data_IF_351607328394
#
_entry.id   IF_351607328394
#
_cell.length_a   1.000
_cell.length_b   1.000
_cell.length_c   1.000
_cell.angle_alpha   90.00
_cell.angle_beta   90.00
_cell.angle_gamma   90.00
#
_symmetry.space_group_name_H-M   'P 1'
#
loop_
_entity.id
_entity.type
_entity.pdbx_description
1 polymer ?
#
# COMPACT_ATOMS: atom_id res chain seq x y z
N UNK A 1 2.04 1.48 -7.49
CA UNK A 1 2.41 0.36 -6.73
C UNK A 1 4.33 0.91 -6.40
N UNK A 2 4.27 1.11 -4.97
CA UNK A 2 5.33 0.94 -4.46
C UNK A 2 6.47 0.17 -4.24
N UNK A 3 6.01 -0.75 -3.81
CA UNK A 3 6.72 -2.28 -3.46
C UNK A 3 5.62 -3.17 -3.71
N UNK A 4 6.35 -4.99 -3.91
CA UNK A 4 5.58 -5.93 -4.13
C UNK A 4 6.22 -6.51 -2.90
N UNK A 5 6.08 -7.27 -1.84
CA UNK A 5 6.04 -8.62 -1.51
C UNK A 5 5.54 -9.61 -1.29
N UNK A 6 6.27 -10.56 -2.25
CA UNK A 6 5.45 -11.82 -2.45
C UNK A 6 5.38 -12.78 -1.29
N UNK A 7 6.64 -12.84 -0.47
CA UNK A 7 6.63 -13.79 0.61
C UNK A 7 5.96 -12.97 1.98
N UNK A 8 5.29 -12.04 1.66
CA UNK A 8 4.53 -11.93 3.36
C UNK A 8 2.96 -11.22 2.40
N UNK A 9 2.72 -11.57 1.22
CA UNK A 9 1.82 -11.11 0.31
C UNK A 9 1.27 -9.64 0.31
N UNK A 10 2.31 -8.82 0.42
CA UNK A 10 1.88 -7.45 0.81
C UNK A 10 2.06 -6.75 -0.44
N UNK A 11 1.33 -5.48 -1.01
CA UNK A 11 1.50 -4.92 -1.70
C UNK A 11 1.63 -3.21 -1.10
N UNK A 12 2.43 -2.41 -1.52
CA UNK A 12 2.69 -0.93 -0.46
C UNK A 12 2.19 -0.43 -1.98
N UNK A 13 0.99 0.88 -1.76
CA UNK A 13 1.06 1.68 -3.04
C UNK A 13 1.62 2.90 -2.19
N UNK A 14 2.01 4.09 -2.78
CA UNK A 14 2.30 5.39 -2.16
C UNK A 14 1.32 6.32 -2.85
N UNK A 15 0.64 7.26 -1.93
CA UNK A 15 0.47 8.57 -2.47
C UNK A 15 1.27 9.89 -2.11
N UNK A 16 1.39 10.49 -2.79
CA UNK A 16 2.13 11.88 -2.78
C UNK A 16 1.44 13.08 -2.75
N UNK A 17 0.69 13.69 -1.90
CA UNK A 17 0.48 14.66 -1.70
C UNK A 17 0.68 16.06 -2.03
N UNK A 18 0.07 16.22 -2.93
CA UNK A 18 1.17 17.56 -4.22
C UNK A 18 0.47 18.79 -3.95
N UNK A 19 -0.28 18.92 -2.72
CA UNK A 19 -0.75 20.23 -2.41
C UNK A 19 0.08 21.04 -1.68
N UNK A 20 1.11 20.96 -1.52
CA UNK A 20 2.15 21.79 -0.66
C UNK A 20 2.09 21.13 0.87
N UNK A 21 2.16 20.15 1.36
CA UNK A 21 2.16 19.15 2.46
C UNK A 21 3.96 18.37 1.86
N UNK A 22 4.20 17.90 2.98
CA UNK A 22 5.64 17.54 3.13
C UNK A 22 4.87 16.05 3.48
N UNK A 23 3.72 15.44 3.07
CA UNK A 23 3.92 14.23 3.16
C UNK A 23 3.35 13.22 2.56
N UNK A 24 3.98 12.00 2.73
CA UNK A 24 3.88 10.78 1.67
C UNK A 24 2.99 9.78 2.79
N UNK A 25 1.87 9.31 2.44
CA UNK A 25 0.83 8.18 2.60
C UNK A 25 1.31 6.90 2.26
N UNK A 26 1.55 5.87 2.67
CA UNK A 26 1.70 4.71 2.18
C UNK A 26 0.36 3.88 2.97
N UNK A 27 -0.17 3.08 2.11
CA UNK A 27 -1.00 1.95 2.08
C UNK A 27 -0.82 0.59 1.76
N UNK A 28 -0.37 0.20 2.94
CA UNK A 28 0.32 -1.77 3.30
C UNK A 28 -1.30 -2.28 2.49
N UNK A 29 -1.40 -3.16 2.03
CA UNK A 29 -2.39 -4.39 1.68
C UNK A 29 -1.59 -5.64 2.01
N UNK A 30 -2.28 -6.26 2.73
CA UNK A 30 -1.99 -7.47 3.06
C UNK A 30 -2.93 -8.54 2.51
N UNK A 31 -2.80 -9.71 1.58
CA UNK A 31 -3.54 -10.15 0.34
C UNK A 31 -3.55 -11.44 0.93
N UNK A 32 -5.04 -11.62 0.71
CA UNK A 32 -5.01 -12.95 0.66
C UNK A 32 -4.86 -14.34 -0.30
N UNK A 33 -4.91 -13.52 -1.89
CA UNK A 33 -4.19 -14.62 -2.57
C UNK A 33 -3.66 -13.62 -3.46
N UNK A 34 -2.26 -13.97 -3.96
CA UNK A 34 -1.22 -13.25 -4.76
C UNK A 34 -1.18 -13.79 -5.86
N UNK A 35 -1.99 -14.34 -6.46
CA UNK A 35 -2.34 -15.09 -7.92
C UNK A 35 -2.23 -13.50 -9.32
N UNK A 36 -3.40 -13.01 -8.63
CA UNK A 36 -3.03 -11.58 -9.74
C UNK A 36 -1.94 -10.55 -9.51
N UNK A 37 -1.09 -10.96 -8.77
CA UNK A 37 0.13 -9.93 -8.15
C UNK A 37 1.27 -10.05 -9.36
N UNK A 38 1.12 -11.46 -10.01
CA UNK A 38 2.20 -11.17 -11.16
C UNK A 38 1.64 -11.11 -12.77
N UNK A 39 0.56 -9.83 -12.38
CA UNK A 39 0.24 -9.38 -13.58
C UNK A 39 0.84 -7.46 -12.72
N UNK A 40 1.39 -7.21 -12.18
CA UNK A 40 1.78 -6.09 -11.77
C UNK A 40 3.03 -6.11 -11.24
N UNK A 41 3.63 -4.87 -11.70
CA UNK A 41 5.01 -4.26 -11.37
C UNK A 41 5.35 -3.38 -10.71
N UNK A 42 6.38 -3.15 -10.14
CA UNK A 42 6.54 -1.35 -8.98
C UNK A 42 6.49 -0.34 -10.24
N UNK A 43 5.69 0.60 -9.92
CA UNK A 43 5.07 1.47 -10.53
C UNK A 43 3.94 1.81 -11.15
N UNK A 44 3.18 0.83 -11.16
CA UNK A 44 1.92 0.25 -11.66
C UNK A 44 0.75 0.61 -10.87
N UNK A 45 -0.58 0.98 -11.83
CA UNK A 45 -1.64 1.82 -11.07
C UNK A 45 -2.41 0.40 -10.50
N UNK A 46 -2.81 -0.12 -9.56
CA UNK A 46 -3.62 -1.28 -9.02
C UNK A 46 -5.06 -0.59 -8.34
N UNK A 47 -6.02 -1.15 -8.58
CA UNK A 47 -7.21 -1.19 -7.81
C UNK A 47 -7.59 -2.09 -6.73
N UNK A 48 -7.35 -1.95 -5.02
CA UNK A 48 -7.20 -3.06 -4.30
C UNK A 48 -8.14 -2.34 -3.42
N UNK A 49 -9.29 -3.72 -2.82
CA UNK A 49 -9.57 -2.94 -1.60
C UNK A 49 -9.45 -4.17 -0.37
N UNK A 50 -9.60 -3.79 0.68
CA UNK A 50 -9.13 -4.11 2.43
C UNK A 50 -9.95 -3.32 3.19
N UNK A 51 -9.40 -4.45 4.31
CA UNK A 51 -9.85 -4.04 6.13
C UNK A 51 -9.36 -3.13 6.87
N UNK A 52 -9.60 -1.92 6.73
CA UNK A 52 -8.34 -1.06 7.98
C UNK A 52 -8.35 -1.66 8.80
N UNK A 53 -6.87 -1.67 9.24
CA UNK A 53 -6.23 -2.53 10.72
C UNK A 53 -5.47 -1.21 11.62
N UNK A 54 -4.57 -0.67 11.08
CA UNK A 54 -3.56 0.19 11.84
C UNK A 54 -2.98 1.43 11.03
N UNK A 55 -3.30 2.50 12.26
CA UNK A 55 -2.45 3.43 11.22
C UNK A 55 -1.32 4.01 12.10
N UNK A 56 0.20 4.22 11.41
CA UNK A 56 1.27 4.47 12.11
C UNK A 56 2.11 4.99 11.58
N UNK A 57 1.59 6.71 12.41
CA UNK A 57 2.75 7.99 12.17
C UNK A 57 4.01 7.62 12.45
N UNK A 58 4.89 8.07 11.22
CA UNK A 58 6.46 8.19 11.59
C UNK A 58 6.42 9.55 12.21
N UNK A 59 7.75 9.42 13.26
CA UNK A 59 7.88 10.20 13.98
C UNK A 59 9.04 11.58 13.46
N UNK A 60 9.36 11.12 12.45
CA UNK A 60 10.14 12.45 11.88
C UNK A 60 8.97 12.66 10.77
N UNK A 61 7.82 12.20 10.79
CA UNK A 61 6.83 12.71 9.81
C UNK A 61 6.99 13.12 8.78
N UNK A 62 7.32 12.54 7.71
CA UNK A 62 6.58 12.60 5.90
C UNK A 62 6.22 11.53 5.71
N UNK A 63 6.47 10.43 6.15
CA UNK A 63 5.44 9.44 5.67
C UNK A 63 4.90 8.73 7.08
N UNK A 64 3.08 8.79 6.28
CA UNK A 64 2.60 7.38 7.40
C UNK A 64 2.31 6.60 6.81
N UNK A 65 1.87 5.20 7.48
CA UNK A 65 1.58 4.01 6.75
C UNK A 65 0.10 3.72 7.37
N UNK A 66 -1.03 3.53 6.26
CA UNK A 66 -2.14 2.99 6.71
C UNK A 66 -2.09 1.35 6.08
N UNK A 67 -2.41 0.77 7.29
CA UNK A 67 -2.46 -1.01 6.66
C UNK A 67 -3.66 -1.42 6.58
N UNK A 68 -3.78 -2.36 5.90
CA UNK A 68 -5.18 -3.11 5.51
C UNK A 68 -5.14 -4.01 5.49
N UNK A 69 -6.02 -5.34 6.08
CA UNK A 69 -6.10 -6.60 6.32
C UNK A 69 -7.12 -7.26 5.00
N UNK A 70 -7.03 -8.07 4.48
CA UNK A 70 -7.82 -9.00 3.13
C UNK A 70 -8.41 -8.52 2.08
N UNK A 71 -6.55 -7.90 1.64
CA UNK A 71 -6.80 -7.08 0.42
C UNK A 71 -7.20 -8.19 -1.02
N UNK A 72 -7.79 -7.48 -1.80
CA UNK A 72 -8.61 -8.34 -3.06
C UNK A 72 -8.04 -7.08 -3.84
N UNK A 73 -7.55 -7.50 -5.25
CA UNK A 73 -7.12 -6.72 -6.18
C UNK A 73 -8.35 -7.09 -7.43
N UNK A 74 -9.19 -5.87 -7.44
CA UNK A 74 -10.19 -5.89 -8.46
C UNK A 74 -10.23 -5.54 -9.46
#
# INVERSE_FOLDING_TARGET
>A
IDSIDKTNKKVVLIYEDKDGGNYTTKAEFYLKNISKLKNYSKGDTITISGTFTKYTPKKNNIVRTLSFDNGTII
#
